data_IF_494955838865
#
_entry.id   IF_494955838865
#
_cell.length_a   1.000
_cell.length_b   1.000
_cell.length_c   1.000
_cell.angle_alpha   90.00
_cell.angle_beta   90.00
_cell.angle_gamma   90.00
#
_symmetry.space_group_name_H-M   'P 1'
#
loop_
_entity.id
_entity.type
_entity.pdbx_description
1 polymer ?
#
# COMPACT_ATOMS: atom_id res chain seq x y z
N UNK A 1 -10.38 -81.17 16.56
CA UNK A 1 -11.62 -81.60 16.68
C UNK A 1 -12.96 -80.62 17.08
N UNK A 2 -13.89 -80.95 15.80
CA UNK A 2 -13.77 -81.09 14.31
C UNK A 2 -12.47 -80.23 13.94
N UNK A 3 -13.05 -79.23 12.77
CA UNK A 3 -14.14 -78.97 12.06
C UNK A 3 -13.28 -78.18 10.99
N UNK A 4 -14.25 -78.37 9.48
CA UNK A 4 -13.95 -77.42 8.25
C UNK A 4 -15.08 -77.36 7.42
N UNK A 5 -15.50 -76.12 6.81
CA UNK A 5 -16.13 -76.20 5.67
C UNK A 5 -15.94 -74.88 4.89
N UNK A 6 -16.04 -74.81 3.32
CA UNK A 6 -16.17 -74.04 2.23
C UNK A 6 -17.03 -72.54 1.93
N UNK A 7 -16.62 -72.04 1.50
CA UNK A 7 -17.35 -71.03 0.43
C UNK A 7 -17.61 -69.77 0.68
N UNK A 8 -17.62 -68.49 0.41
CA UNK A 8 -17.64 -68.46 -1.66
C UNK A 8 -17.33 -66.76 -1.74
N UNK A 9 -16.74 -66.63 -3.58
CA UNK A 9 -16.61 -65.59 -3.60
C UNK A 9 -17.86 -64.89 -4.26
N UNK A 10 -18.66 -63.36 -3.50
CA UNK A 10 -18.97 -63.06 -4.68
C UNK A 10 -18.48 -61.03 -5.01
N UNK A 11 -17.96 -61.01 -6.23
CA UNK A 11 -17.52 -60.13 -6.99
C UNK A 11 -18.22 -59.22 -6.79
N UNK A 12 -17.77 -57.89 -6.98
CA UNK A 12 -18.52 -56.79 -7.47
C UNK A 12 -17.64 -55.51 -7.30
N UNK A 13 -17.37 -54.46 -8.18
CA UNK A 13 -16.48 -53.80 -8.60
C UNK A 13 -16.23 -52.90 -7.86
N UNK A 14 -14.58 -52.12 -7.28
CA UNK A 14 -14.56 -50.66 -6.65
C UNK A 14 -13.18 -50.02 -7.91
N UNK A 15 -13.63 -49.76 -8.77
CA UNK A 15 -13.33 -48.33 -9.15
C UNK A 15 -12.50 -47.48 -8.45
N UNK A 16 -11.25 -46.98 -8.96
CA UNK A 16 -10.82 -45.55 -8.41
C UNK A 16 -10.60 -45.22 -6.84
N UNK A 17 -9.50 -45.78 -6.60
CA UNK A 17 -9.17 -45.73 -5.07
C UNK A 17 -7.57 -45.04 -4.95
N UNK A 18 -6.64 -45.11 -6.74
CA UNK A 18 -5.67 -44.16 -6.95
C UNK A 18 -5.72 -43.03 -6.80
N UNK A 19 -7.08 -42.25 -7.65
CA UNK A 19 -6.83 -40.90 -7.93
C UNK A 19 -7.25 -39.77 -6.65
N UNK A 20 -7.29 -40.26 -5.38
CA UNK A 20 -7.80 -39.70 -4.38
C UNK A 20 -6.46 -39.44 -3.78
N UNK A 21 -5.48 -40.43 -3.51
CA UNK A 21 -4.50 -40.71 -2.75
C UNK A 21 -3.51 -39.75 -3.04
N UNK A 22 -3.11 -39.06 -4.71
CA UNK A 22 -2.45 -38.17 -5.45
C UNK A 22 -2.77 -36.79 -4.56
N UNK A 23 -3.69 -36.39 -4.79
CA UNK A 23 -4.54 -35.30 -4.28
C UNK A 23 -4.40 -34.92 -2.86
N UNK A 24 -4.14 -35.33 -2.19
CA UNK A 24 -4.54 -35.64 -0.83
C UNK A 24 -2.58 -35.51 -0.13
N UNK A 25 -2.03 -35.79 -0.87
CA UNK A 25 -0.22 -35.83 -0.83
C UNK A 25 0.41 -34.43 -1.52
N UNK A 26 -0.50 -33.55 -2.44
CA UNK A 26 -0.07 -32.28 -3.06
C UNK A 26 -0.48 -31.33 -2.18
N UNK A 27 -2.28 -31.59 -1.91
CA UNK A 27 -2.02 -30.20 -1.18
C UNK A 27 -2.07 -30.40 0.97
N UNK A 28 -1.65 -31.60 1.23
CA UNK A 28 -0.33 -31.81 2.62
C UNK A 28 0.63 -30.84 2.16
N UNK A 29 1.31 -30.87 1.01
CA UNK A 29 2.82 -30.48 0.90
C UNK A 29 2.34 -28.71 0.60
N UNK A 30 1.15 -28.50 0.23
CA UNK A 30 0.64 -27.29 0.07
C UNK A 30 0.58 -26.44 1.28
N UNK A 31 0.17 -27.26 2.35
CA UNK A 31 -0.11 -26.84 3.83
C UNK A 31 1.22 -26.81 4.51
N UNK A 32 2.16 -27.79 4.59
CA UNK A 32 3.43 -28.06 5.38
C UNK A 32 4.49 -26.70 4.82
N UNK A 33 4.07 -26.38 3.20
CA UNK A 33 5.26 -25.36 2.66
C UNK A 33 5.62 -24.56 4.00
N UNK A 34 6.43 -23.91 4.24
CA UNK A 34 6.86 -22.39 5.29
C UNK A 34 6.64 -21.41 4.73
N UNK A 35 6.28 -20.14 5.57
CA UNK A 35 6.02 -18.92 5.02
C UNK A 35 6.73 -18.47 4.10
N UNK A 36 8.08 -17.95 4.35
CA UNK A 36 9.23 -17.59 3.61
C UNK A 36 9.12 -18.40 2.08
N UNK A 37 9.00 -19.62 1.77
CA UNK A 37 8.74 -20.02 0.71
C UNK A 37 7.52 -20.23 -0.18
N UNK A 38 6.15 -19.41 0.85
CA UNK A 38 5.06 -19.16 0.22
C UNK A 38 4.93 -18.02 -0.41
N UNK A 39 5.45 -16.68 0.26
CA UNK A 39 6.01 -15.88 -0.05
C UNK A 39 6.91 -15.26 -1.38
N UNK A 40 8.00 -16.02 -1.06
CA UNK A 40 8.98 -15.87 -2.64
C UNK A 40 8.15 -16.88 -3.50
N UNK A 41 7.72 -17.87 -3.64
CA UNK A 41 6.64 -18.33 -4.83
C UNK A 41 5.64 -17.13 -5.25
N UNK A 42 5.19 -16.89 -4.21
CA UNK A 42 4.32 -15.69 -4.44
C UNK A 42 4.70 -14.23 -5.41
N UNK A 43 6.05 -14.07 -4.96
CA UNK A 43 6.61 -12.81 -5.51
C UNK A 43 7.20 -13.93 -7.14
N UNK A 44 7.49 -14.51 -6.96
CA UNK A 44 7.94 -15.16 -8.36
C UNK A 44 7.15 -14.96 -9.23
N UNK A 45 5.58 -15.27 -9.22
CA UNK A 45 4.61 -15.44 -9.99
C UNK A 45 4.83 -13.91 -9.94
N UNK A 46 4.63 -13.36 -8.99
CA UNK A 46 4.38 -12.06 -9.64
C UNK A 46 5.27 -10.89 -10.64
N UNK A 47 6.72 -10.89 -10.64
CA UNK A 47 7.75 -11.01 -10.88
C UNK A 47 7.34 -11.75 -12.56
N UNK A 48 7.10 -12.84 -12.18
CA UNK A 48 7.18 -13.85 -13.97
C UNK A 48 5.78 -12.24 -14.19
N UNK A 49 4.71 -12.53 -13.83
CA UNK A 49 3.49 -11.59 -14.54
C UNK A 49 3.95 -10.34 -14.84
N UNK A 50 4.83 -9.30 -14.35
CA UNK A 50 5.22 -8.08 -14.69
C UNK A 50 6.19 -8.19 -15.66
N UNK A 51 7.07 -9.29 -15.62
CA UNK A 51 8.21 -9.54 -17.34
C UNK A 51 7.27 -9.58 -18.22
N UNK A 52 6.10 -10.51 -18.47
CA UNK A 52 4.97 -11.02 -19.24
C UNK A 52 4.57 -9.90 -19.86
N UNK A 53 4.02 -8.95 -19.04
CA UNK A 53 3.00 -7.46 -20.02
C UNK A 53 4.44 -6.61 -19.94
N UNK A 54 5.15 -6.28 -19.50
CA UNK A 54 6.00 -5.47 -20.18
C UNK A 54 7.14 -5.99 -21.50
N UNK A 55 7.13 -7.56 -21.73
CA UNK A 55 7.86 -7.87 -23.11
C UNK A 55 6.41 -8.42 -24.16
N UNK A 56 4.88 -7.90 -23.91
CA UNK A 56 3.99 -8.19 -24.55
C UNK A 56 4.47 -7.12 -25.45
N UNK A 57 4.23 -7.23 -27.12
CA UNK A 57 4.26 -6.10 -28.04
C UNK A 57 2.98 -5.16 -28.01
N UNK A 58 1.61 -6.20 -27.65
CA UNK A 58 0.62 -5.49 -27.81
C UNK A 58 -0.28 -4.78 -26.94
N UNK A 59 0.60 -5.17 -25.94
CA UNK A 59 0.54 -3.95 -24.65
C UNK A 59 1.17 -2.29 -25.11
N UNK A 60 2.71 -2.35 -25.49
CA UNK A 60 3.05 -1.22 -26.11
C UNK A 60 2.56 -0.87 -27.04
N UNK A 61 2.23 -1.58 -28.30
CA UNK A 61 1.52 -0.95 -29.22
C UNK A 61 0.04 0.19 -29.14
N UNK A 62 -0.55 -0.99 -27.98
CA UNK A 62 -1.77 -0.13 -27.32
C UNK A 62 -1.37 1.56 -26.30
N UNK A 63 -0.15 0.89 -25.60
CA UNK A 63 0.21 2.08 -24.82
C UNK A 63 0.50 3.63 -25.40
N UNK A 64 1.47 3.16 -26.95
CA UNK A 64 1.79 4.15 -27.74
C UNK A 64 0.57 4.87 -28.76
N UNK A 65 -0.35 3.97 -28.71
CA UNK A 65 -1.85 4.45 -28.69
C UNK A 65 -2.30 5.20 -28.34
N UNK A 66 -2.48 5.33 -27.12
CA UNK A 66 -3.15 6.03 -25.95
C UNK A 66 -2.09 7.33 -25.74
N UNK A 67 -1.04 7.19 -26.07
CA UNK A 67 -0.26 8.29 -25.78
C UNK A 67 -0.13 8.93 -27.02
N UNK A 68 -0.40 8.65 -27.57
CA UNK A 68 -0.46 9.72 -29.62
C UNK A 68 -1.55 10.12 -29.27
N UNK A 69 -2.97 9.53 -28.53
CA UNK A 69 -4.25 10.19 -28.92
C UNK A 69 -3.98 11.50 -27.75
N UNK A 70 -3.37 10.94 -26.37
CA UNK A 70 -3.37 12.02 -25.27
C UNK A 70 -2.57 13.74 -26.14
N UNK A 71 -1.65 13.28 -26.81
CA UNK A 71 -0.66 14.17 -27.39
C UNK A 71 -1.18 14.99 -28.37
N UNK A 72 -2.78 14.50 -29.54
CA UNK A 72 -3.30 15.27 -30.42
C UNK A 72 -4.08 16.11 -29.57
N UNK A 73 -5.19 15.30 -28.41
CA UNK A 73 -6.23 15.88 -28.43
C UNK A 73 -6.47 16.45 -27.27
N UNK A 74 -5.22 16.48 -25.93
CA UNK A 74 -5.33 16.24 -25.02
C UNK A 74 -5.66 15.15 -24.13
N UNK A 75 -5.20 15.07 -22.75
CA UNK A 75 -6.05 14.58 -21.14
C UNK A 75 -7.58 14.44 -21.52
N UNK A 76 -7.79 13.83 -22.53
CA UNK A 76 -9.17 13.45 -22.47
C UNK A 76 -9.79 12.34 -21.37
N UNK A 77 -10.96 12.32 -20.49
CA UNK A 77 -11.20 12.01 -19.04
C UNK A 77 -11.27 10.26 -19.47
N UNK A 78 -11.46 9.65 -20.69
CA UNK A 78 -11.00 8.42 -21.04
C UNK A 78 -10.05 7.73 -20.82
N UNK A 79 -8.72 8.14 -21.42
CA UNK A 79 -6.97 7.59 -21.10
C UNK A 79 -6.62 7.97 -19.55
N UNK A 80 -7.03 8.93 -19.09
CA UNK A 80 -6.82 8.96 -17.79
C UNK A 80 -7.51 7.68 -16.97
N UNK A 81 -8.65 8.10 -17.42
CA UNK A 81 -9.24 5.98 -16.87
C UNK A 81 -8.54 5.14 -16.84
N UNK A 82 -7.97 4.92 -18.28
CA UNK A 82 -6.93 3.78 -18.99
C UNK A 82 -5.74 3.18 -17.94
N UNK A 83 -5.02 4.82 -17.63
CA UNK A 83 -4.18 4.49 -17.28
C UNK A 83 -4.03 4.73 -15.71
N UNK A 84 -5.50 4.86 -14.94
CA UNK A 84 -5.65 4.49 -13.65
C UNK A 84 -5.78 3.07 -13.92
N UNK A 85 -6.43 2.43 -14.54
CA UNK A 85 -6.73 1.05 -14.45
C UNK A 85 -5.78 -0.17 -14.59
N UNK A 86 -4.59 0.90 -15.45
CA UNK A 86 -3.20 0.19 -15.79
C UNK A 86 -1.88 0.14 -14.41
N UNK A 87 -2.75 1.31 -13.50
CA UNK A 87 -1.93 1.71 -12.54
C UNK A 87 -2.69 0.47 -11.64
N UNK A 88 -3.82 0.50 -11.01
CA UNK A 88 -4.43 -0.42 -10.21
C UNK A 88 -4.17 -1.72 -10.60
N UNK A 89 -3.46 -2.51 -11.75
CA UNK A 89 -3.71 -3.90 -12.44
C UNK A 89 -1.62 -3.97 -12.00
N UNK A 90 -0.63 -2.72 -11.85
CA UNK A 90 0.45 -2.87 -11.86
C UNK A 90 1.17 -2.91 -10.25
N UNK A 91 0.38 -2.10 -9.46
CA UNK A 91 0.62 -1.54 -7.85
C UNK A 91 -0.17 -2.75 -7.03
N UNK A 92 0.42 -3.34 -5.94
CA UNK A 92 -0.23 -4.86 -5.37
C UNK A 92 -1.19 -4.05 -4.69
N UNK A 93 -2.23 -4.85 -4.28
CA UNK A 93 -4.10 -4.26 -4.05
C UNK A 93 -3.47 -4.07 -2.12
N UNK A 94 -2.73 -4.15 -1.90
CA UNK A 94 -2.17 -3.54 -0.23
C UNK A 94 -2.04 -2.12 -0.52
N UNK A 95 -1.84 -1.30 -1.73
CA UNK A 95 -1.67 0.05 -1.71
C UNK A 95 -2.73 0.68 -1.70
N UNK A 96 -4.05 0.67 -1.39
CA UNK A 96 -4.85 1.82 -1.48
C UNK A 96 -5.30 2.73 -0.95
N UNK A 97 -4.35 3.20 -0.35
CA UNK A 97 -2.74 4.00 0.14
C UNK A 97 -2.64 5.53 -1.09
N UNK A 98 -2.27 5.28 -1.75
CA UNK A 98 -1.40 5.92 -3.35
C UNK A 98 -2.18 6.39 -3.90
N UNK A 99 -3.25 6.15 -4.26
CA UNK A 99 -3.78 6.17 -5.60
C UNK A 99 -5.21 6.65 -5.57
N UNK A 100 -5.49 7.70 -3.94
CA UNK A 100 -6.07 8.45 -4.15
C UNK A 100 -6.04 9.68 -4.36
N UNK A 101 -4.97 9.73 -4.71
CA UNK A 101 -4.41 11.48 -4.81
C UNK A 101 -4.89 12.28 -5.96
N UNK A 102 -5.39 11.25 -7.11
CA UNK A 102 -5.77 12.07 -7.99
C UNK A 102 -7.21 12.15 -8.09
N UNK A 103 -8.06 11.69 -7.48
CA UNK A 103 -10.23 11.34 -7.25
C UNK A 103 -10.35 12.57 -6.51
N UNK A 104 -9.23 13.03 -5.26
CA UNK A 104 -9.86 13.65 -4.57
C UNK A 104 -10.57 15.48 -4.17
N UNK A 105 -11.61 15.26 -6.01
CA UNK A 105 -11.71 17.04 -5.91
C UNK A 105 -13.25 16.82 -6.19
N UNK A 106 -14.08 15.64 -5.40
CA UNK A 106 -15.56 15.76 -5.26
C UNK A 106 -15.36 14.99 -3.98
N UNK A 107 -15.95 15.74 -2.46
CA UNK A 107 -16.77 15.68 -1.92
C UNK A 107 -16.09 14.43 -0.52
N UNK A 108 -14.97 13.72 -1.09
CA UNK A 108 -14.64 12.68 0.15
C UNK A 108 -13.68 13.31 0.87
N UNK A 109 -13.06 12.81 2.34
CA UNK A 109 -12.33 13.54 3.15
C UNK A 109 -11.04 13.31 2.85
N UNK A 110 -10.71 14.62 2.41
CA UNK A 110 -9.20 15.05 1.78
C UNK A 110 -7.62 14.61 2.47
N UNK A 111 -7.26 12.94 2.84
CA UNK A 111 -6.08 12.52 3.04
C UNK A 111 -5.02 13.31 2.77
N UNK A 112 -4.87 14.49 3.44
CA UNK A 112 -3.33 14.83 3.14
C UNK A 112 -2.08 14.46 3.84
N UNK A 113 -0.96 14.46 2.52
CA UNK A 113 -0.26 13.38 3.00
C UNK A 113 0.83 14.16 3.89
N UNK A 114 0.99 12.87 5.52
CA UNK A 114 2.14 13.67 6.32
C UNK A 114 3.46 14.04 6.34
N UNK A 115 4.12 13.06 5.03
CA UNK A 115 5.39 13.22 4.67
C UNK A 115 5.60 14.16 3.36
N UNK A 116 4.54 15.48 3.05
CA UNK A 116 4.58 16.09 1.77
C UNK A 116 5.75 17.11 1.14
N UNK A 117 7.20 16.86 2.38
CA UNK A 117 8.10 17.56 1.77
C UNK A 117 8.55 17.38 0.97
N UNK A 118 8.88 18.18 -0.61
CA UNK A 118 9.32 17.84 -1.56
C UNK A 118 10.18 18.50 -2.11
N UNK A 119 10.90 18.21 -3.19
CA UNK A 119 11.57 19.46 -4.26
C UNK A 119 12.09 20.33 -3.85
N UNK A 120 12.17 21.78 -3.97
CA UNK A 120 12.67 22.82 -3.37
C UNK A 120 12.33 22.70 -1.83
N UNK A 121 11.09 22.58 -1.65
CA UNK A 121 11.01 22.43 -0.21
C UNK A 121 11.81 21.76 0.88
N UNK A 122 12.17 20.86 0.33
CA UNK A 122 13.18 20.20 0.74
C UNK A 122 14.40 20.46 1.66
N UNK A 123 14.78 21.45 0.06
CA UNK A 123 16.05 22.21 0.76
C UNK A 123 16.42 22.86 1.99
N UNK A 124 15.24 23.51 2.45
CA UNK A 124 15.20 24.49 3.62
C UNK A 124 15.01 24.15 4.72
N UNK A 125 15.34 22.55 4.54
CA UNK A 125 15.24 21.99 6.24
C UNK A 125 16.36 20.60 6.33
N UNK A 126 16.72 20.65 7.30
CA UNK A 126 18.05 19.56 7.69
C UNK A 126 17.15 18.08 7.63
N UNK A 127 18.04 17.43 6.90
CA UNK A 127 17.65 16.41 7.17
C UNK A 127 16.98 15.40 8.32
N UNK A 128 17.45 16.01 9.76
CA UNK A 128 17.31 16.00 11.05
C UNK A 128 15.73 16.46 11.11
N UNK A 129 15.68 17.97 10.88
CA UNK A 129 14.23 18.22 10.50
C UNK A 129 13.33 17.53 10.18
N UNK A 130 13.68 17.48 8.70
CA UNK A 130 12.38 16.96 7.99
C UNK A 130 11.88 15.75 8.50
N UNK A 131 12.64 14.65 9.18
CA UNK A 131 12.54 12.99 10.41
C UNK A 131 11.54 13.63 10.90
N UNK A 132 12.29 14.90 11.99
CA UNK A 132 11.44 15.46 13.16
C UNK A 132 10.03 15.77 12.60
N UNK A 133 9.68 16.79 11.76
CA UNK A 133 8.44 17.17 11.33
C UNK A 133 7.38 15.94 10.69
N UNK A 134 8.40 15.33 10.28
CA UNK A 134 6.92 14.21 9.54
C UNK A 134 6.46 12.94 10.74
N UNK A 135 7.48 12.82 11.89
CA UNK A 135 7.16 11.90 13.24
C UNK A 135 6.10 13.31 13.88
N UNK A 136 6.66 14.50 13.96
CA UNK A 136 5.89 15.20 14.81
C UNK A 136 4.09 15.19 14.19
N UNK A 137 4.28 15.35 12.77
CA UNK A 137 2.74 15.07 12.17
C UNK A 137 2.08 14.24 11.73
N UNK A 138 2.90 12.76 12.14
CA UNK A 138 2.60 11.70 12.24
C UNK A 138 2.09 11.30 13.83
N UNK A 139 2.42 11.82 14.66
CA UNK A 139 1.87 12.30 16.58
C UNK A 139 0.55 12.92 15.64
N UNK A 140 0.44 13.65 15.64
CA UNK A 140 -0.85 14.43 15.28
C UNK A 140 -1.80 14.19 14.94
N UNK A 141 -1.88 13.60 14.05
CA UNK A 141 -2.92 12.14 13.43
C UNK A 141 -2.81 11.03 14.21
N UNK A 142 -2.08 10.83 15.16
CA UNK A 142 -2.30 9.63 16.60
C UNK A 142 -3.54 10.06 16.99
N UNK A 143 -2.88 10.86 17.76
CA UNK A 143 -3.95 12.10 18.41
C UNK A 143 -5.03 12.22 18.53
N UNK A 144 -5.61 12.59 16.70
CA UNK A 144 -6.62 12.75 16.30
C UNK A 144 -7.20 11.02 16.11
N UNK A 145 -6.91 10.57 15.78
CA UNK A 145 -7.11 8.84 15.74
C UNK A 145 -7.66 8.38 17.20
N UNK A 146 -6.63 8.55 17.55
CA UNK A 146 -7.25 8.14 19.42
C UNK A 146 -8.28 9.41 20.18
N UNK A 147 -9.36 10.58 19.47
CA UNK A 147 -10.02 11.03 19.81
C UNK A 147 -9.52 12.00 21.02
N UNK A 148 -8.34 11.99 21.23
CA UNK A 148 -7.88 12.97 22.31
C UNK A 148 -7.31 14.69 21.74
N UNK A 149 -6.96 14.92 20.92
CA UNK A 149 -7.62 15.97 20.33
C UNK A 149 -8.85 16.98 20.31
N UNK A 150 -8.98 17.83 21.37
CA UNK A 150 -10.01 19.16 21.70
C UNK A 150 -10.14 19.90 20.69
N UNK A 151 -10.02 19.93 19.44
CA UNK A 151 -10.21 20.70 18.42
C UNK A 151 -8.85 21.90 18.73
N UNK A 152 -8.92 23.01 18.17
CA UNK A 152 -7.82 23.51 17.48
C UNK A 152 -7.01 24.29 18.34
N UNK A 153 -7.21 24.30 19.54
CA UNK A 153 -6.74 25.02 20.91
C UNK A 153 -5.48 24.18 21.40
N UNK A 154 -5.16 22.85 21.17
CA UNK A 154 -4.21 21.78 21.47
C UNK A 154 -2.79 22.39 20.56
N UNK A 155 -1.93 22.07 21.58
CA UNK A 155 -0.41 21.55 20.48
C UNK A 155 0.22 20.64 20.95
N UNK A 156 1.17 20.13 20.07
CA UNK A 156 2.21 19.29 20.39
C UNK A 156 3.55 20.11 20.25
N UNK A 157 4.40 19.92 21.01
CA UNK A 157 5.92 20.99 20.14
C UNK A 157 7.08 19.61 20.33
N UNK A 158 8.00 19.96 19.55
CA UNK A 158 8.79 18.73 19.59
C UNK A 158 9.99 19.87 19.01
N UNK A 159 11.73 20.17 19.64
CA UNK A 159 12.48 20.67 20.03
C UNK A 159 13.75 20.33 19.07
N UNK A 160 14.04 21.39 18.03
CA UNK A 160 14.70 20.60 16.71
C UNK A 160 16.27 20.79 17.30
N UNK A 161 17.02 21.37 17.70
CA UNK A 161 18.10 21.94 18.37
C UNK A 161 18.08 21.82 20.02
N UNK A 162 18.84 21.15 20.45
CA UNK A 162 19.31 21.68 21.85
C UNK A 162 19.61 22.76 22.15
N UNK A 163 21.08 23.29 21.22
CA UNK A 163 21.75 24.60 21.36
C UNK A 163 20.56 25.86 20.93
N UNK A 164 20.00 25.73 19.77
CA UNK A 164 19.47 26.94 19.53
C UNK A 164 17.80 27.24 20.19
N UNK A 165 17.06 26.34 21.22
CA UNK A 165 16.33 26.47 21.74
C UNK A 165 14.56 26.50 20.92
N UNK A 166 15.06 26.05 19.41
CA UNK A 166 14.36 26.14 18.58
C UNK A 166 13.12 24.87 18.33
N UNK A 167 11.57 25.30 18.60
CA UNK A 167 10.47 24.29 18.51
C UNK A 167 10.09 24.43 17.22
N UNK A 168 9.24 22.73 16.96
CA UNK A 168 7.91 22.56 15.73
C UNK A 168 6.72 23.00 16.52
N UNK A 169 5.71 23.18 16.33
CA UNK A 169 4.70 23.33 16.64
C UNK A 169 3.78 23.75 15.66
N UNK A 170 2.06 22.85 15.48
CA UNK A 170 0.87 23.27 14.79
C UNK A 170 0.86 24.96 14.29
N UNK A 171 0.72 25.54 13.26
CA UNK A 171 -0.04 26.63 13.12
C UNK A 171 -1.62 27.10 13.74
N UNK A 172 -1.90 27.95 14.44
CA UNK A 172 -3.19 28.02 14.75
C UNK A 172 -4.37 28.01 13.65
N UNK A 173 -5.58 27.59 14.24
CA UNK A 173 -6.77 26.86 13.35
C UNK A 173 -6.61 25.81 12.14
N UNK A 174 -5.77 25.11 12.32
CA UNK A 174 -6.02 23.51 11.92
C UNK A 174 -6.02 22.74 12.84
N UNK A 175 -6.99 21.99 12.53
CA UNK A 175 -7.11 20.66 12.72
C UNK A 175 -5.80 19.75 13.33
N UNK A 176 -6.08 18.78 13.75
CA UNK A 176 -4.64 17.28 13.64
C UNK A 176 -4.70 16.47 13.03
N UNK A 177 -6.15 16.52 12.30
CA UNK A 177 -5.94 15.46 11.17
C UNK A 177 -5.31 16.47 9.82
N UNK A 178 -5.29 17.31 9.62
CA UNK A 178 -4.70 18.55 8.71
C UNK A 178 -3.49 18.38 8.49
N UNK A 179 -2.77 18.19 10.00
CA UNK A 179 -1.24 18.81 9.65
C UNK A 179 -0.30 18.02 8.84
N UNK A 180 0.63 18.86 8.19
CA UNK A 180 1.80 17.69 7.90
C UNK A 180 3.15 18.38 7.86
N UNK A 181 4.36 17.70 7.58
CA UNK A 181 5.57 17.99 7.75
C UNK A 181 6.10 19.29 6.72
N UNK A 182 5.29 19.67 6.13
CA UNK A 182 5.27 21.14 5.79
C UNK A 182 5.02 22.27 6.63
N UNK A 183 3.70 21.87 7.05
CA UNK A 183 2.63 22.96 7.83
C UNK A 183 2.95 23.38 8.49
N UNK A 184 4.31 22.64 9.54
CA UNK A 184 4.42 23.02 10.61
C UNK A 184 5.44 24.17 11.16
N UNK A 185 5.07 24.63 11.47
CA UNK A 185 5.76 25.87 11.79
C UNK A 185 6.69 25.71 13.09
N UNK A 186 8.35 26.06 12.63
CA UNK A 186 9.35 26.39 13.55
C UNK A 186 9.72 27.54 13.92
N UNK A 187 9.76 27.80 15.60
CA UNK A 187 9.50 29.28 16.31
C UNK A 187 10.87 29.14 17.54
N UNK A 188 10.98 30.39 17.70
CA UNK A 188 12.11 30.77 18.74
C UNK A 188 11.15 31.13 20.42
N UNK A 189 12.24 31.14 21.47
CA UNK A 189 11.99 31.16 22.48
C UNK A 189 11.20 32.27 23.02
N UNK A 190 11.11 33.40 21.72
CA UNK A 190 9.98 34.13 21.94
C UNK A 190 8.75 34.13 21.09
N UNK A 191 8.54 33.40 19.97
CA UNK A 191 7.61 33.25 20.35
C UNK A 191 7.13 33.65 18.61
N UNK A 192 8.77 33.60 17.79
CA UNK A 192 9.19 34.20 16.21
C UNK A 192 9.47 33.41 15.52
#
# INVERSE_FOLDING_TARGET
MPTATNGTHTESPVKNQTQIQDDDDENRRELERPADVKEDMRQMGQRQRVKTILNSKEFRDELEAIINDALKHGPHPASLIALQQISELLLPHTSRWTTVSSLSRAGGSVIVPINDIRGVDSQGYSKSERLLRCKLASLYRLVDLFGWSQGIYNHITARVNQELEHFLINPFGLMYHEVTGSSLVKVDIAGI
#
